data_IF_433018649930
#
_entry.id   IF_433018649930
#
_cell.length_a   1.000
_cell.length_b   1.000
_cell.length_c   1.000
_cell.angle_alpha   90.00
_cell.angle_beta   90.00
_cell.angle_gamma   90.00
#
_symmetry.space_group_name_H-M   'P 1'
#
loop_
_entity.id
_entity.type
_entity.pdbx_description
1 polymer ?
#
# COMPACT_ATOMS: atom_id res chain seq x y z
N UNK A 1 8.58 -25.57 15.59
CA UNK A 1 8.26 -24.15 14.88
C UNK A 1 8.08 -23.31 16.34
N UNK A 2 8.95 -22.69 16.61
CA UNK A 2 9.35 -21.82 17.65
C UNK A 2 8.10 -20.39 17.14
N UNK A 3 6.98 -20.35 18.18
CA UNK A 3 5.54 -19.19 17.88
C UNK A 3 6.87 -17.75 18.42
N UNK A 4 6.93 -17.36 17.42
CA UNK A 4 7.63 -15.74 17.56
C UNK A 4 6.82 -15.17 18.40
N UNK A 5 6.43 -14.85 19.98
CA UNK A 5 5.59 -14.54 21.27
C UNK A 5 5.16 -12.61 20.55
N UNK A 6 4.57 -12.41 20.17
CA UNK A 6 4.22 -10.70 19.49
C UNK A 6 3.87 -9.89 20.91
N UNK A 7 4.26 -10.49 21.94
CA UNK A 7 4.09 -9.99 23.31
C UNK A 7 5.54 -9.56 24.03
N UNK A 8 5.92 -8.05 22.98
CA UNK A 8 7.06 -7.61 23.51
C UNK A 8 6.79 -5.97 24.05
N UNK A 9 7.54 -5.35 25.01
CA UNK A 9 7.24 -3.93 25.44
C UNK A 9 8.28 -3.05 24.42
N UNK A 10 8.18 -1.69 23.99
CA UNK A 10 7.05 -0.94 23.86
C UNK A 10 5.61 -1.94 23.36
N UNK A 11 4.64 -2.12 23.06
CA UNK A 11 3.11 -2.66 22.54
C UNK A 11 3.99 -1.75 20.51
N UNK A 12 3.62 -2.69 20.15
CA UNK A 12 3.69 -2.21 18.66
C UNK A 12 2.34 -1.41 18.01
N UNK A 13 3.22 -0.47 17.66
CA UNK A 13 2.10 0.90 17.02
C UNK A 13 1.39 0.37 16.23
N UNK A 14 0.46 0.94 16.06
CA UNK A 14 -1.02 0.49 15.01
C UNK A 14 -0.50 0.73 13.45
N UNK A 15 0.35 1.71 13.23
CA UNK A 15 0.96 2.50 11.88
C UNK A 15 2.29 2.75 11.88
N UNK A 16 3.73 2.55 11.25
CA UNK A 16 4.67 2.63 10.84
C UNK A 16 4.56 3.77 10.11
N UNK A 17 5.56 4.89 10.21
CA UNK A 17 5.88 6.00 9.17
C UNK A 17 7.51 5.01 8.47
N UNK A 18 7.69 5.05 7.25
CA UNK A 18 8.70 4.74 7.01
C UNK A 18 8.89 5.77 6.15
N UNK A 19 10.33 6.34 6.08
CA UNK A 19 10.88 7.19 5.52
C UNK A 19 12.33 6.45 4.55
N UNK A 20 12.16 7.04 3.09
CA UNK A 20 12.74 6.36 2.15
C UNK A 20 13.21 7.82 1.24
N UNK A 21 13.08 8.58 1.58
CA UNK A 21 13.42 10.11 0.47
C UNK A 21 13.21 9.84 -0.55
N UNK A 22 13.55 10.72 -2.05
CA UNK A 22 13.50 10.65 -3.08
C UNK A 22 14.23 10.35 -4.02
N UNK A 23 15.57 9.72 -3.05
CA UNK A 23 17.04 9.39 -4.01
C UNK A 23 16.96 8.63 -4.92
N UNK A 24 17.56 8.29 -5.99
CA UNK A 24 17.64 7.27 -7.04
C UNK A 24 19.17 6.74 -6.50
N UNK A 25 19.09 5.74 -6.39
CA UNK A 25 20.33 4.82 -6.19
C UNK A 25 20.67 3.59 -7.24
N UNK A 26 21.74 3.88 -8.09
CA UNK A 26 21.76 3.07 -9.58
C UNK A 26 20.45 2.69 -10.07
N UNK A 27 20.21 3.57 -10.89
CA UNK A 27 18.60 3.98 -10.98
C UNK A 27 17.78 3.32 -10.65
N UNK A 28 17.83 2.93 -9.12
CA UNK A 28 16.22 2.15 -8.48
C UNK A 28 16.01 3.46 -7.30
N UNK A 29 14.92 3.18 -7.26
CA UNK A 29 14.31 3.97 -6.67
C UNK A 29 13.85 3.17 -5.27
N UNK A 30 14.17 3.68 -3.97
CA UNK A 30 13.80 2.67 -2.47
C UNK A 30 12.11 2.99 -2.92
N UNK A 31 11.51 3.99 -2.72
CA UNK A 31 10.24 4.75 -2.86
C UNK A 31 9.36 3.40 -3.91
N UNK A 32 9.72 3.76 -4.87
CA UNK A 32 9.40 2.67 -5.46
C UNK A 32 9.21 1.45 -5.51
N UNK A 33 10.22 0.86 -5.28
CA UNK A 33 10.24 -0.21 -4.85
C UNK A 33 9.75 -0.72 -3.58
N UNK A 34 9.58 0.09 -3.01
CA UNK A 34 8.82 -0.62 -1.22
C UNK A 34 7.16 0.15 -1.41
N UNK A 35 6.53 0.78 -2.63
CA UNK A 35 5.80 0.75 -2.78
C UNK A 35 4.67 -0.18 -3.84
N UNK A 36 6.03 -0.60 -4.77
CA UNK A 36 5.78 -2.37 -5.19
C UNK A 36 5.55 -3.15 -4.55
N UNK A 37 6.18 -3.36 -3.45
CA UNK A 37 6.05 -4.25 -2.22
C UNK A 37 4.74 -4.45 -1.73
N UNK A 38 4.31 -3.50 -1.13
CA UNK A 38 3.10 -2.92 -0.05
C UNK A 38 2.19 -3.07 -1.41
N UNK A 39 1.89 -3.25 -2.63
CA UNK A 39 0.95 -3.18 -3.75
C UNK A 39 0.62 -4.73 -3.56
N UNK A 40 1.40 -5.54 -3.74
CA UNK A 40 1.62 -7.17 -4.21
C UNK A 40 1.30 -7.61 -2.28
N UNK A 41 1.23 -7.55 -1.45
CA UNK A 41 0.93 -7.50 0.05
C UNK A 41 -0.41 -7.35 0.03
N UNK A 42 -1.08 -6.49 -0.73
CA UNK A 42 -1.84 -6.02 -0.63
C UNK A 42 -2.75 -5.26 0.62
N UNK A 43 -1.17 -4.27 1.44
CA UNK A 43 -1.24 -3.76 2.48
C UNK A 43 -1.72 -2.19 1.99
N UNK A 44 -2.59 -1.71 2.50
CA UNK A 44 -2.74 -0.07 2.74
C UNK A 44 -1.60 0.89 2.62
N UNK A 45 -1.15 1.32 2.10
CA UNK A 45 -0.30 2.43 2.59
C UNK A 45 -0.61 3.82 2.38
N UNK A 46 -0.69 4.95 2.94
CA UNK A 46 -1.30 6.32 2.50
C UNK A 46 0.08 7.50 2.64
N UNK A 47 0.80 7.63 1.34
CA UNK A 47 1.55 8.60 1.09
C UNK A 47 1.15 10.13 2.28
N UNK A 48 2.49 10.41 2.86
CA UNK A 48 2.19 11.07 3.74
C UNK A 48 2.33 12.80 2.80
N UNK A 49 1.02 13.58 2.95
CA UNK A 49 0.98 14.44 1.73
C UNK A 49 2.03 15.58 2.41
N UNK A 50 2.69 16.19 3.80
CA UNK A 50 3.61 16.89 4.50
C UNK A 50 5.09 17.08 4.00
N UNK A 51 5.17 15.74 3.74
CA UNK A 51 7.08 15.83 2.83
C UNK A 51 6.60 14.64 1.96
N UNK A 52 7.47 15.29 0.99
CA UNK A 52 7.79 13.87 0.56
C UNK A 52 8.99 12.79 0.49
N UNK A 53 9.33 11.67 0.45
CA UNK A 53 9.83 10.62 0.63
C UNK A 53 8.76 9.59 1.65
N UNK A 54 7.76 9.82 2.16
CA UNK A 54 7.43 9.45 3.34
C UNK A 54 6.44 8.35 3.07
N UNK A 55 5.93 7.51 3.77
CA UNK A 55 4.84 6.78 3.12
C UNK A 55 4.40 5.82 5.08
N UNK A 56 2.57 6.17 5.42
CA UNK A 56 2.01 5.61 6.34
C UNK A 56 2.02 3.96 6.39
N UNK A 57 2.39 2.77 6.53
CA UNK A 57 2.29 1.20 6.89
C UNK A 57 1.30 1.35 7.42
N UNK A 58 0.37 0.19 7.48
CA UNK A 58 -0.01 -0.75 8.70
C UNK A 58 1.36 -1.88 9.12
N UNK A 59 1.32 -1.77 10.53
CA UNK A 59 2.45 -2.52 11.15
C UNK A 59 2.54 -3.90 10.66
N UNK A 60 0.92 -4.23 11.30
CA UNK A 60 0.86 -5.86 11.14
C UNK A 60 1.36 -6.19 9.23
N UNK A 61 0.83 -5.40 8.62
CA UNK A 61 1.29 -5.84 7.12
C UNK A 61 2.63 -5.51 7.00
N UNK A 62 3.72 -4.56 7.45
CA UNK A 62 5.13 -4.54 7.43
C UNK A 62 5.91 -5.80 8.43
N UNK A 63 5.09 -5.91 9.54
CA UNK A 63 5.21 -7.32 9.82
C UNK A 63 5.69 -8.88 9.43
N UNK A 64 4.39 -8.91 8.48
CA UNK A 64 3.98 -9.93 7.52
C UNK A 64 5.48 -9.84 6.18
N UNK A 65 5.17 -8.60 6.10
CA UNK A 65 6.19 -8.88 4.81
C UNK A 65 7.98 -8.69 5.78
N UNK A 66 8.41 -8.42 6.27
CA UNK A 66 9.61 -8.72 7.24
C UNK A 66 9.43 -10.44 7.38
N UNK A 67 8.29 -10.53 7.88
CA UNK A 67 8.38 -12.64 7.91
C UNK A 67 8.50 -13.44 6.87
N UNK A 68 8.06 -12.75 5.28
CA UNK A 68 7.82 -13.16 4.00
C UNK A 68 9.13 -13.07 3.34
N UNK A 69 9.83 -11.91 3.80
CA UNK A 69 11.14 -11.37 3.38
C UNK A 69 12.12 -12.60 3.29
N UNK A 70 12.65 -12.93 2.26
CA UNK A 70 14.24 -14.24 2.06
C UNK A 70 14.90 -13.14 2.97
N UNK A 71 15.07 -12.00 3.01
CA UNK A 71 16.26 -11.23 3.83
C UNK A 71 16.35 -11.24 5.42
N UNK A 72 14.78 -11.60 5.90
CA UNK A 72 14.62 -11.88 7.23
C UNK A 72 14.74 -13.22 7.33
N UNK A 73 14.75 -14.26 6.81
CA UNK A 73 14.95 -15.92 7.17
C UNK A 73 16.27 -15.79 6.64
N UNK A 74 16.99 -15.58 6.26
CA UNK A 74 18.55 -15.32 6.09
C UNK A 74 19.45 -14.06 6.65
N UNK A 75 18.81 -14.26 7.82
CA UNK A 75 20.21 -13.35 8.62
C UNK A 75 21.61 -14.65 9.10
N UNK A 76 21.32 -15.65 8.56
CA UNK A 76 22.59 -15.88 8.42
C UNK A 76 23.10 -15.63 6.89
N UNK A 77 24.07 -14.85 6.82
CA UNK A 77 24.97 -14.77 5.28
C UNK A 77 25.69 -16.33 4.76
N UNK A 78 24.91 -16.47 4.01
CA UNK A 78 25.40 -17.94 3.79
C UNK A 78 25.45 -17.52 2.14
N UNK A 79 26.43 -17.77 1.60
CA UNK A 79 27.17 -17.60 0.49
C UNK A 79 26.15 -18.48 -0.79
N UNK A 80 25.08 -19.19 -1.02
CA UNK A 80 24.29 -20.25 -1.63
C UNK A 80 25.20 -20.09 -2.80
N UNK A 81 25.54 -21.07 -3.58
CA UNK A 81 26.55 -21.48 -4.39
C UNK A 81 25.80 -20.93 -6.02
N UNK A 82 24.54 -21.38 -6.18
CA UNK A 82 23.37 -20.98 -6.80
C UNK A 82 22.36 -20.45 -5.96
N UNK A 83 21.92 -19.15 -6.78
CA UNK A 83 20.71 -18.59 -6.36
C UNK A 83 19.29 -18.88 -6.60
N UNK A 84 18.66 -18.85 -5.61
CA UNK A 84 17.28 -19.31 -5.84
C UNK A 84 16.09 -18.54 -7.33
N UNK A 85 15.89 -19.93 -7.85
CA UNK A 85 15.36 -19.72 -9.13
C UNK A 85 13.62 -18.84 -8.32
N UNK A 86 13.26 -19.33 -8.02
CA UNK A 86 12.02 -19.16 -6.82
C UNK A 86 12.27 -17.85 -5.68
N UNK A 87 11.83 -16.84 -6.16
CA UNK A 87 12.20 -15.48 -6.01
C UNK A 87 13.15 -14.49 -6.53
N UNK A 88 13.34 -14.55 -7.63
CA UNK A 88 14.11 -13.88 -8.81
C UNK A 88 13.28 -12.77 -8.67
N UNK A 89 14.37 -11.24 -8.74
CA UNK A 89 13.87 -10.31 -8.69
C UNK A 89 14.84 -9.35 -9.33
N UNK A 90 13.41 -8.78 -10.17
CA UNK A 90 13.34 -7.74 -11.14
C UNK A 90 13.58 -6.26 -11.05
N UNK A 91 14.59 -5.67 -12.09
CA UNK A 91 14.14 -4.17 -11.96
C UNK A 91 13.70 -3.80 -13.45
N UNK A 92 12.69 -2.74 -12.91
CA UNK A 92 11.95 -1.98 -13.63
C UNK A 92 11.81 -0.96 -13.56
N UNK A 93 11.78 0.11 -14.73
CA UNK A 93 11.45 1.50 -14.64
C UNK A 93 11.83 2.29 -13.13
N UNK A 94 12.53 1.46 -12.35
CA UNK A 94 13.66 2.24 -11.66
C UNK A 94 13.01 1.35 -10.33
N UNK A 95 12.37 0.48 -10.33
CA UNK A 95 12.43 -0.14 -9.20
C UNK A 95 12.33 -1.94 -8.91
N UNK A 96 12.48 -2.52 -8.22
CA UNK A 96 12.71 -3.81 -7.72
C UNK A 96 11.28 -4.63 -7.93
N UNK A 97 10.92 -5.91 -8.03
CA UNK A 97 9.80 -6.29 -8.34
C UNK A 97 10.05 -8.03 -8.42
N UNK A 98 9.06 -8.81 -7.93
CA UNK A 98 9.53 -10.04 -8.15
C UNK A 98 8.76 -10.57 -9.68
N UNK A 99 9.97 -11.31 -10.08
CA UNK A 99 9.50 -12.04 -11.68
C UNK A 99 8.61 -11.85 -12.01
N UNK A 100 8.10 -13.10 -11.43
CA UNK A 100 6.52 -13.56 -11.66
C UNK A 100 5.05 -12.39 -11.46
N UNK A 101 5.75 -11.60 -10.80
CA UNK A 101 4.94 -10.55 -10.87
C UNK A 101 4.58 -9.27 -11.65
N UNK A 102 5.59 -9.27 -12.67
CA UNK A 102 5.75 -8.10 -13.71
C UNK A 102 5.17 -7.87 -14.67
N UNK A 103 4.46 -9.26 -14.75
CA UNK A 103 3.66 -8.88 -16.41
C UNK A 103 2.30 -8.83 -15.62
N UNK A 104 1.37 -9.09 -14.37
CA UNK A 104 0.26 -8.77 -13.97
C UNK A 104 0.42 -7.12 -13.74
N UNK A 105 1.91 -6.73 -13.23
CA UNK A 105 1.74 -5.43 -12.72
C UNK A 105 1.54 -4.33 -13.91
N UNK A 106 2.36 -4.93 -15.21
CA UNK A 106 2.35 -4.22 -16.29
C UNK A 106 0.72 -4.10 -17.10
N UNK A 107 0.28 -5.10 -17.45
CA UNK A 107 -1.29 -5.63 -17.44
C UNK A 107 -2.41 -4.43 -16.98
N UNK A 108 -2.19 -4.27 -15.38
CA UNK A 108 -2.85 -3.87 -14.73
C UNK A 108 -2.11 -2.30 -14.47
N UNK A 109 -1.10 -2.23 -14.76
CA UNK A 109 -0.64 -0.49 -14.50
C UNK A 109 -1.49 0.22 -16.08
N UNK A 110 -1.39 -0.29 -17.11
CA UNK A 110 -1.62 -0.01 -18.24
C UNK A 110 -3.41 0.08 -18.49
N UNK A 111 -3.88 -0.95 -18.02
CA UNK A 111 -5.08 -0.57 -17.86
C UNK A 111 -6.01 -0.25 -16.87
N UNK A 112 -5.92 0.28 -16.09
CA UNK A 112 -6.54 0.25 -14.69
C UNK A 112 -5.94 1.87 -14.10
N UNK A 113 -4.56 2.06 -14.75
CA UNK A 113 -3.66 2.87 -13.77
C UNK A 113 -3.42 2.84 -12.72
N UNK A 114 -3.04 3.90 -11.67
CA UNK A 114 -2.87 3.83 -10.17
C UNK A 114 -4.53 2.82 -9.27
N UNK A 115 -3.81 1.81 -8.88
CA UNK A 115 -5.22 1.14 -8.13
C UNK A 115 -4.75 0.77 -6.51
N UNK A 116 -5.89 0.56 -5.80
CA UNK A 116 -5.62 0.99 -4.54
C UNK A 116 -4.90 -0.90 -4.81
N UNK A 117 -4.10 -0.85 -3.18
CA UNK A 117 -3.46 -2.18 -2.83
C UNK A 117 -3.76 -2.90 -2.72
N UNK A 118 -5.60 -3.57 -2.23
CA UNK A 118 -6.06 -4.47 -2.10
C UNK A 118 -6.62 -5.20 -3.42
N UNK A 119 -7.12 -4.11 -4.39
CA UNK A 119 -7.76 -4.71 -5.32
C UNK A 119 -6.33 -5.04 -6.32
N UNK A 120 -4.90 -4.44 -5.90
CA UNK A 120 -4.13 -4.95 -7.33
C UNK A 120 -3.68 -6.30 -6.10
N UNK A 121 -3.31 -6.50 -5.55
CA UNK A 121 -3.56 -7.90 -4.44
C UNK A 121 -4.18 -9.00 -5.58
N UNK A 122 -5.79 -8.70 -4.92
CA UNK A 122 -6.18 -9.48 -6.00
C UNK A 122 -6.50 -9.91 -7.13
N UNK A 123 -5.78 -8.92 -8.25
CA UNK A 123 -5.51 -9.21 -9.41
C UNK A 123 -4.75 -10.08 -9.94
N UNK A 124 -3.17 -9.43 -9.11
CA UNK A 124 -2.32 -9.99 -9.37
C UNK A 124 -1.99 -11.71 -8.99
N UNK A 125 -3.09 -12.22 -8.38
CA UNK A 125 -3.54 -13.82 -7.79
C UNK A 125 -4.04 -14.36 -8.63
N UNK A 126 -4.85 -13.64 -10.10
CA UNK A 126 -5.76 -14.46 -11.01
C UNK A 126 -4.71 -14.94 -11.96
N UNK A 127 -4.96 -15.91 -12.90
CA UNK A 127 -4.65 -16.14 -13.76
C UNK A 127 -5.27 -15.35 -15.12
N UNK A 128 -3.93 -14.75 -16.24
CA UNK A 128 -4.27 -13.82 -16.99
C UNK A 128 -5.59 -13.90 -17.78
N UNK A 129 -6.10 -15.04 -18.02
CA UNK A 129 -7.81 -14.77 -18.28
C UNK A 129 -8.81 -14.41 -17.37
N UNK A 130 -8.76 -15.14 -16.51
CA UNK A 130 -9.66 -14.75 -15.05
C UNK A 130 -9.36 -12.79 -14.95
N UNK A 131 -8.25 -12.49 -15.08
CA UNK A 131 -7.85 -11.08 -14.43
C UNK A 131 -8.66 -10.40 -15.67
N UNK A 132 -8.77 -10.22 -16.99
CA UNK A 132 -8.67 -9.87 -18.15
C UNK A 132 -10.66 -10.15 -17.91
N UNK A 133 -11.16 -10.43 -17.57
CA UNK A 133 -12.58 -10.67 -17.57
C UNK A 133 -12.71 -9.80 -16.27
N UNK A 134 -11.99 -9.66 -15.25
CA UNK A 134 -12.57 -8.92 -13.84
C UNK A 134 -12.32 -7.02 -14.31
N UNK A 135 -11.25 -7.06 -15.19
CA UNK A 135 -10.52 -5.49 -15.51
C UNK A 135 -11.44 -5.29 -16.50
N UNK A 136 -12.09 -5.77 -17.73
CA UNK A 136 -13.06 -5.49 -18.39
C UNK A 136 -14.13 -5.11 -17.55
N UNK A 137 -14.75 -5.82 -16.94
CA UNK A 137 -16.03 -5.53 -15.99
C UNK A 137 -15.80 -4.59 -15.41
N UNK A 138 -14.98 -4.27 -14.48
CA UNK A 138 -14.68 -2.91 -13.88
C UNK A 138 -15.04 -1.45 -14.79
N UNK A 139 -14.32 -1.78 -15.96
CA UNK A 139 -14.03 -0.60 -16.95
C UNK A 139 -15.71 -0.73 -17.22
N UNK A 140 -16.20 -1.40 -17.64
CA UNK A 140 -17.84 -1.77 -17.92
C UNK A 140 -18.61 -1.11 -16.48
N UNK A 141 -17.92 -1.26 -15.87
CA UNK A 141 -18.96 -0.58 -14.27
C UNK A 141 -18.87 0.28 -13.97
N UNK A 142 -17.29 1.27 -14.58
CA UNK A 142 -17.25 2.67 -14.04
C UNK A 142 -17.58 3.45 -15.33
N UNK A 143 -17.86 3.33 -16.49
CA UNK A 143 -18.49 4.00 -17.44
C UNK A 143 -20.20 3.52 -17.46
N UNK A 144 -20.89 2.48 -17.04
CA UNK A 144 -22.51 2.73 -16.16
C UNK A 144 -22.55 3.47 -15.31
N UNK A 145 -21.51 3.28 -14.12
CA UNK A 145 -22.08 4.53 -12.54
C UNK A 145 -22.06 5.26 -13.41
N UNK A 146 -20.79 6.18 -14.50
CA UNK A 146 -20.47 7.12 -14.52
C UNK A 146 -21.60 8.03 -15.44
N UNK A 147 -21.96 7.02 -16.60
CA UNK A 147 -23.79 7.91 -17.34
C UNK A 147 -24.79 7.40 -16.01
N UNK A 148 -24.88 6.95 -15.31
CA UNK A 148 -26.19 6.77 -14.76
C UNK A 148 -26.09 8.22 -13.61
N UNK A 149 -24.40 8.37 -13.35
CA UNK A 149 -24.30 9.71 -12.66
C UNK A 149 -24.75 11.24 -13.47
N UNK A 150 -23.94 10.94 -14.76
CA UNK A 150 -24.72 11.96 -15.71
C UNK A 150 -26.10 12.05 -15.51
N UNK A 151 -26.95 10.96 -15.88
CA UNK A 151 -28.32 10.40 -15.88
C UNK A 151 -29.08 10.98 -14.74
N UNK A 152 -28.38 10.89 -13.48
CA UNK A 152 -29.12 11.50 -12.51
C UNK A 152 -29.45 13.19 -11.90
N UNK A 153 -28.53 13.98 -12.86
CA UNK A 153 -28.03 15.11 -12.64
C UNK A 153 -27.38 15.10 -11.59
N UNK A 154 -26.21 15.94 -11.35
CA UNK A 154 -24.90 16.33 -10.20
C UNK A 154 -25.88 16.10 -9.06
N UNK A 155 -26.33 14.85 -8.47
CA UNK A 155 -26.43 14.89 -7.27
C UNK A 155 -25.76 15.77 -6.29
N UNK A 156 -26.32 17.19 -5.98
CA UNK A 156 -25.29 17.74 -5.34
C UNK A 156 -24.71 17.49 -3.87
N UNK A 157 -23.38 17.48 -3.94
CA UNK A 157 -22.63 17.15 -3.08
C UNK A 157 -23.25 17.26 -1.88
N UNK A 158 -23.90 16.31 -0.90
CA UNK A 158 -24.32 16.47 0.81
C UNK A 158 -23.29 17.26 1.22
N UNK A 159 -22.85 18.58 1.78
CA UNK A 159 -22.15 19.39 2.27
C UNK A 159 -22.08 18.71 3.34
N UNK A 160 -20.79 17.96 3.57
CA UNK A 160 -20.59 17.40 4.61
C UNK A 160 -20.60 18.33 5.65
N UNK A 161 -21.52 18.55 6.91
CA UNK A 161 -20.80 19.69 7.63
C UNK A 161 -19.61 19.57 8.53
N UNK A 162 -18.49 20.30 8.45
CA UNK A 162 -17.29 20.25 9.18
C UNK A 162 -17.52 19.87 10.80
N UNK A 163 -16.91 18.20 11.33
CA UNK A 163 -17.19 18.33 12.58
C UNK A 163 -15.80 18.84 13.15
N UNK A 164 -15.75 20.27 12.36
CA UNK A 164 -14.36 20.68 13.91
C UNK A 164 -15.05 21.88 14.50
N UNK A 165 -16.05 21.64 15.30
CA UNK A 165 -16.84 22.73 15.89
C UNK A 165 -16.91 21.84 17.46
N UNK A 166 -17.04 20.89 17.90
CA UNK A 166 -16.97 19.84 19.06
C UNK A 166 -15.58 19.80 19.42
N UNK A 167 -14.56 20.15 18.65
CA UNK A 167 -13.50 19.76 19.61
C UNK A 167 -12.53 20.98 19.95
N UNK A 168 -13.50 22.02 19.63
CA UNK A 168 -12.69 23.51 19.81
C UNK A 168 -13.70 24.00 21.43
N UNK A 169 -14.39 23.57 22.01
CA UNK A 169 -15.56 23.96 23.13
C UNK A 169 -14.79 22.68 23.87
N UNK A 170 -14.52 22.05 23.86
CA UNK A 170 -13.92 20.80 24.94
C UNK A 170 -12.53 21.44 25.38
N UNK A 171 -11.95 21.71 24.77
CA UNK A 171 -10.34 22.85 24.90
C UNK A 171 -10.73 23.96 25.43
N UNK A 172 -11.80 24.80 25.38
CA UNK A 172 -11.87 25.90 26.36
C UNK A 172 -12.80 25.67 27.37
N UNK A 173 -13.47 24.40 27.71
CA UNK A 173 -14.21 23.94 28.94
C UNK A 173 -12.94 23.30 29.71
N UNK A 174 -12.04 22.87 29.38
CA UNK A 174 -11.48 22.52 30.08
C UNK A 174 -10.15 23.55 30.68
N UNK A 175 -9.57 24.22 29.79
CA UNK A 175 -8.59 25.02 30.19
C UNK A 175 -9.53 26.20 30.87
N UNK A 176 -10.93 26.50 31.15
CA UNK A 176 -11.30 26.87 32.50
C UNK A 176 -11.14 26.32 33.79
N UNK A 177 -11.50 24.96 33.53
CA UNK A 177 -11.72 24.01 34.90
C UNK A 177 -10.11 24.16 35.57
N UNK A 178 -8.93 24.22 34.82
CA UNK A 178 -7.45 24.56 35.08
C UNK A 178 -6.88 25.48 36.11
N UNK A 179 -8.14 26.60 35.91
CA UNK A 179 -7.69 28.10 36.13
C UNK A 179 -8.43 28.30 37.62
N UNK A 180 -9.59 27.35 37.75
CA UNK A 180 -9.93 27.41 39.52
C UNK A 180 -10.07 26.75 40.21
#
# INVERSE_FOLDING_TARGET
MQDASLQGSPESPKSIVLVTGEGEYNMVSLRKTIRAYLLEMGSPFLPCRARSGRFVAKDYSLKMWLKDSPFCMDLELKDPPVLPKLNSMTLIEGYVMRTGLVSAFKDIHERLGEVWPKKFSRLALLSDESRDEVIKADIKGRKEKLERMKKKGLVTARKSRPRRAKFIREQEQNMKAVLE
#
